data_IF_000788196138
#
_entry.id   IF_000788196138
#
_cell.length_a   1.000
_cell.length_b   1.000
_cell.length_c   1.000
_cell.angle_alpha   90.00
_cell.angle_beta   90.00
_cell.angle_gamma   90.00
#
_symmetry.space_group_name_H-M   'P 1'
#
loop_
_entity.id
_entity.type
_entity.pdbx_description
1 polymer ?
#
# COMPACT_ATOMS: atom_id res chain seq x y z
N UNK A 1 -18.33 6.23 -0.64
CA UNK A 1 -17.14 6.53 0.18
C UNK A 1 -15.91 5.98 -1.19
N UNK A 2 -15.17 6.96 -0.98
CA UNK A 2 -14.35 7.55 -2.52
C UNK A 2 -13.46 6.82 -2.47
N UNK A 3 -12.60 6.15 -3.22
CA UNK A 3 -11.27 5.64 -3.43
C UNK A 3 -10.72 6.45 -4.63
N UNK A 4 -9.60 6.64 -4.83
CA UNK A 4 -8.27 7.37 -5.56
C UNK A 4 -7.40 7.75 -5.40
N UNK A 5 -6.14 7.90 -6.24
CA UNK A 5 -4.97 8.08 -5.85
C UNK A 5 -4.28 9.11 -5.29
N UNK A 6 -3.64 9.08 -4.54
CA UNK A 6 -3.21 10.25 -3.57
C UNK A 6 -2.13 10.72 -4.25
N UNK A 7 -1.88 12.51 -4.30
CA UNK A 7 -0.75 12.90 -4.64
C UNK A 7 0.50 13.74 -3.37
N UNK A 8 0.75 14.86 -3.63
CA UNK A 8 1.66 15.19 -2.57
C UNK A 8 0.33 16.23 -1.78
N UNK A 9 -0.18 16.84 -2.50
CA UNK A 9 -1.41 17.54 -1.78
C UNK A 9 -2.38 16.55 -0.43
N UNK A 10 -1.75 15.09 -0.51
CA UNK A 10 -2.91 14.54 0.94
C UNK A 10 -1.73 14.26 1.42
N UNK A 11 -0.50 14.61 1.44
CA UNK A 11 0.87 14.25 2.28
C UNK A 11 0.45 14.53 3.84
N UNK A 12 -0.54 15.64 4.65
CA UNK A 12 -0.53 15.70 5.80
C UNK A 12 -1.31 14.59 6.00
N UNK A 13 -2.58 14.01 5.56
CA UNK A 13 -3.69 13.04 5.86
C UNK A 13 -2.59 11.67 5.59
N UNK A 14 -2.10 11.21 5.00
CA UNK A 14 -1.58 10.64 4.62
C UNK A 14 -0.42 10.01 5.38
N UNK A 15 0.17 11.30 5.89
CA UNK A 15 0.97 11.23 6.98
C UNK A 15 0.56 10.74 8.61
N UNK A 16 -0.47 11.49 8.50
CA UNK A 16 -1.41 10.59 10.01
C UNK A 16 -1.83 9.03 10.01
N UNK A 17 -1.79 8.44 8.58
CA UNK A 17 -2.13 6.95 8.26
C UNK A 17 -0.49 6.20 8.23
N UNK A 18 -0.05 6.97 7.88
CA UNK A 18 1.58 6.93 7.94
C UNK A 18 2.54 5.98 9.37
N UNK A 19 2.01 6.98 10.16
CA UNK A 19 1.89 7.37 11.84
C UNK A 19 1.18 5.83 12.14
N UNK A 20 0.31 5.76 12.28
CA UNK A 20 -0.92 4.65 12.97
C UNK A 20 -0.99 3.54 12.38
N UNK A 21 0.17 3.32 10.93
CA UNK A 21 0.20 2.05 10.31
C UNK A 21 1.43 1.71 11.15
N UNK A 22 2.70 2.70 11.11
CA UNK A 22 3.80 2.17 11.73
C UNK A 22 3.20 1.59 13.62
N UNK A 23 2.73 2.76 14.31
CA UNK A 23 2.63 1.91 15.87
C UNK A 23 1.56 0.59 15.74
N UNK A 24 0.90 0.67 15.01
CA UNK A 24 0.09 -0.91 14.94
C UNK A 24 0.97 -1.79 14.86
N UNK A 25 1.93 -1.65 13.76
CA UNK A 25 3.00 -3.06 13.49
C UNK A 25 4.09 -3.10 14.40
N UNK A 26 4.27 -1.96 15.60
CA UNK A 26 5.21 -2.22 16.57
C UNK A 26 6.49 -1.46 16.51
N UNK A 27 6.35 -0.61 15.49
CA UNK A 27 7.44 0.64 14.57
C UNK A 27 7.67 1.20 15.40
N UNK A 28 8.72 2.22 15.26
CA UNK A 28 8.77 3.57 15.72
C UNK A 28 8.52 4.62 14.66
N UNK A 29 7.78 6.05 15.41
CA UNK A 29 6.99 6.52 14.85
C UNK A 29 8.05 7.65 13.73
N UNK A 30 8.33 7.27 12.30
CA UNK A 30 8.66 8.07 11.23
C UNK A 30 9.04 9.72 11.57
N UNK A 31 10.24 10.36 11.07
CA UNK A 31 10.27 11.76 11.35
C UNK A 31 10.31 12.41 9.95
N UNK A 32 10.46 13.87 9.99
CA UNK A 32 10.33 14.98 8.96
C UNK A 32 11.14 14.65 8.01
N UNK A 33 12.48 14.08 8.15
CA UNK A 33 13.29 13.11 7.02
C UNK A 33 12.58 12.31 5.98
N UNK A 34 11.98 11.32 6.64
CA UNK A 34 11.43 10.32 5.92
C UNK A 34 10.06 11.31 5.26
N UNK A 35 9.26 11.83 6.11
CA UNK A 35 8.24 12.21 5.69
C UNK A 35 8.31 13.16 4.26
N UNK A 36 9.66 13.81 3.97
CA UNK A 36 10.25 14.69 3.11
C UNK A 36 10.66 13.38 1.92
N UNK A 37 11.08 13.15 2.19
CA UNK A 37 11.78 11.79 1.07
C UNK A 37 10.39 11.21 0.43
N UNK A 38 9.26 10.81 1.32
CA UNK A 38 8.06 9.99 1.01
C UNK A 38 7.00 11.30 0.07
N UNK A 39 7.08 12.24 0.04
CA UNK A 39 6.69 13.42 -0.58
C UNK A 39 7.27 13.21 -2.29
N UNK A 40 8.94 13.87 -1.71
CA UNK A 40 9.51 13.56 -3.06
C UNK A 40 9.17 12.64 -3.96
N UNK A 41 9.29 11.26 -3.31
CA UNK A 41 8.85 9.63 -3.85
C UNK A 41 7.42 9.65 -4.84
N UNK A 42 6.48 10.32 -3.90
CA UNK A 42 5.59 10.33 -4.80
C UNK A 42 5.12 11.69 -6.21
N UNK A 43 5.41 12.70 -5.63
CA UNK A 43 5.87 13.73 -6.77
C UNK A 43 6.44 13.34 -8.15
N UNK A 44 7.61 12.55 -7.93
CA UNK A 44 8.51 11.97 -8.90
C UNK A 44 7.93 10.50 -9.79
N UNK A 45 6.87 9.89 -8.69
CA UNK A 45 6.20 8.90 -9.54
C UNK A 45 7.10 7.48 -9.12
N UNK A 46 7.62 7.72 -7.81
CA UNK A 46 8.39 6.41 -7.53
C UNK A 46 7.71 5.03 -6.64
N UNK A 47 6.78 5.78 -6.31
CA UNK A 47 5.36 5.10 -5.40
C UNK A 47 4.29 5.76 -5.80
N UNK A 48 3.42 5.04 -5.71
CA UNK A 48 2.07 5.29 -6.14
C UNK A 48 1.17 5.03 -4.69
N UNK A 49 0.19 5.95 -4.34
CA UNK A 49 -0.70 5.92 -2.96
C UNK A 49 -1.98 5.76 -3.53
N UNK A 50 -2.99 5.23 -3.05
CA UNK A 50 -3.97 5.04 -3.16
C UNK A 50 -5.05 5.44 -1.80
N UNK A 51 -5.87 5.86 -1.72
CA UNK A 51 -6.69 6.47 -0.60
C UNK A 51 -8.36 6.17 -1.10
N UNK A 52 -8.81 5.03 0.42
CA UNK A 52 -10.07 5.42 0.68
C UNK A 52 -10.74 6.87 1.70
N UNK A 53 -11.34 7.28 1.06
CA UNK A 53 -12.65 8.70 1.89
C UNK A 53 -13.05 8.46 2.04
N UNK A 54 -14.04 8.88 3.40
CA UNK A 54 -15.14 8.82 4.49
C UNK A 54 -15.14 10.60 4.15
N UNK A 55 -16.05 11.06 3.49
CA UNK A 55 -15.97 12.97 3.02
C UNK A 55 -14.57 13.25 2.73
N UNK A 56 -14.24 14.07 3.81
CA UNK A 56 -12.92 14.66 3.62
C UNK A 56 -11.82 13.95 4.50
N UNK A 57 -12.16 13.08 4.90
CA UNK A 57 -11.23 11.89 6.12
C UNK A 57 -10.74 10.66 5.25
N UNK A 58 -9.50 10.66 5.02
CA UNK A 58 -9.25 9.61 4.72
C UNK A 58 -8.81 8.83 5.65
N UNK A 59 -9.32 7.41 5.73
CA UNK A 59 -9.57 6.59 6.29
C UNK A 59 -8.63 5.05 5.94
N UNK A 60 -8.10 5.13 4.77
CA UNK A 60 -7.27 3.87 4.30
C UNK A 60 -6.15 3.82 3.29
N UNK A 61 -5.51 3.68 3.16
CA UNK A 61 -4.59 3.64 1.94
C UNK A 61 -4.10 2.21 1.86
N UNK A 62 -2.97 2.04 0.70
CA UNK A 62 -1.94 1.17 0.57
C UNK A 62 -1.09 2.12 -0.49
N UNK A 63 0.11 1.46 -0.59
CA UNK A 63 0.68 1.50 -2.25
C UNK A 63 1.12 0.31 -2.99
N UNK A 64 1.55 0.84 -4.13
CA UNK A 64 2.61 0.43 -5.06
C UNK A 64 3.36 0.69 -5.49
N UNK A 65 4.54 0.06 -5.98
CA UNK A 65 6.15 0.53 -6.52
C UNK A 65 6.05 -0.91 -7.41
N UNK A 66 5.97 0.12 -8.81
CA UNK A 66 6.32 -0.89 -10.34
C UNK A 66 7.91 -0.62 -10.84
N UNK A 67 8.04 -2.04 -10.72
CA UNK A 67 9.40 -2.54 -11.63
C UNK A 67 9.17 -3.16 -13.00
N UNK A 68 10.07 -3.29 -13.71
CA UNK A 68 9.66 -4.24 -15.16
C UNK A 68 10.20 -5.38 -14.37
N UNK A 69 9.63 -6.58 -14.37
CA UNK A 69 9.80 -7.90 -14.47
C UNK A 69 9.99 -8.87 -15.98
N UNK A 70 10.88 -9.08 -16.26
CA UNK A 70 11.79 -10.13 -17.38
C UNK A 70 10.84 -11.59 -16.98
N UNK A 71 9.97 -11.60 -16.05
CA UNK A 71 9.13 -13.23 -16.29
C UNK A 71 8.44 -12.65 -17.38
N UNK A 72 7.41 -11.65 -17.20
CA UNK A 72 6.64 -11.54 -18.31
C UNK A 72 6.75 -10.36 -19.59
N UNK A 73 8.27 -9.39 -19.21
CA UNK A 73 8.15 -8.46 -19.64
C UNK A 73 7.10 -7.37 -19.68
N UNK A 74 6.97 -6.66 -18.66
CA UNK A 74 5.87 -6.31 -18.11
C UNK A 74 5.88 -5.58 -16.68
N UNK A 75 5.21 -4.36 -16.28
CA UNK A 75 5.36 -3.64 -15.03
C UNK A 75 4.91 -4.91 -14.24
N UNK A 76 5.62 -5.03 -12.70
CA UNK A 76 5.56 -5.68 -12.13
C UNK A 76 5.06 -5.07 -10.86
N UNK A 77 4.38 -5.46 -9.59
CA UNK A 77 4.13 -4.03 -8.48
C UNK A 77 4.28 -4.92 -7.62
N UNK A 78 4.57 -4.09 -5.84
CA UNK A 78 4.87 -4.53 -4.80
C UNK A 78 3.88 -3.54 -4.19
N UNK A 79 2.54 -4.64 -3.84
CA UNK A 79 1.72 -3.99 -2.82
C UNK A 79 2.23 -3.94 -1.17
N UNK A 80 2.23 -2.64 -0.62
CA UNK A 80 2.64 -2.30 0.73
C UNK A 80 1.85 -1.33 1.14
N UNK A 81 2.37 -0.86 2.03
CA UNK A 81 1.45 0.46 3.02
C UNK A 81 0.04 0.49 3.20
N UNK A 82 -0.65 -1.21 3.68
CA UNK A 82 -1.62 -1.55 3.42
C UNK A 82 -2.09 -1.36 5.30
N UNK A 83 -3.26 0.10 5.25
CA UNK A 83 -4.02 0.53 6.60
C UNK A 83 -5.27 0.96 6.23
N UNK A 84 -6.38 0.31 7.42
CA UNK A 84 -7.46 0.91 7.20
C UNK A 84 -7.51 1.26 8.78
N UNK A 85 -8.24 2.64 9.11
CA UNK A 85 -8.93 2.71 10.00
C UNK A 85 -9.75 1.83 10.87
N UNK A 86 -9.37 1.18 11.86
CA UNK A 86 -10.26 0.31 12.90
C UNK A 86 -11.60 -0.01 12.89
N UNK A 87 -12.49 1.32 12.79
CA UNK A 87 -13.62 1.45 12.81
C UNK A 87 -13.78 1.31 11.60
N UNK A 88 -13.04 1.11 10.30
CA UNK A 88 -13.68 0.98 8.72
C UNK A 88 -13.39 -0.10 8.48
N UNK A 89 -12.72 -1.40 9.37
CA UNK A 89 -12.54 -2.56 8.81
C UNK A 89 -13.79 -2.98 8.69
N UNK A 90 -13.50 -4.53 8.22
CA UNK A 90 -14.93 -5.53 7.37
C UNK A 90 -15.75 -4.81 7.33
N UNK A 91 -15.68 -3.88 6.53
CA UNK A 91 -16.76 -3.13 5.61
C UNK A 91 -16.80 -3.53 4.07
N UNK A 92 -15.65 -4.00 3.45
CA UNK A 92 -15.46 -4.08 2.21
C UNK A 92 -14.34 -3.12 1.62
N UNK A 93 -14.35 -2.73 2.20
CA UNK A 93 -13.14 -1.29 1.91
C UNK A 93 -11.57 -1.57 1.72
N UNK A 94 -11.25 -2.83 1.94
CA UNK A 94 -10.39 -3.33 1.61
C UNK A 94 -9.85 -3.82 0.45
N UNK A 95 -11.26 -4.78 0.14
CA UNK A 95 -11.14 -5.07 -1.10
C UNK A 95 -11.06 -4.32 -2.27
N UNK A 96 -11.87 -3.06 -2.31
CA UNK A 96 -12.27 -1.88 -3.32
C UNK A 96 -10.81 -1.26 -3.46
N UNK A 97 -10.27 -1.30 -2.20
CA UNK A 97 -9.15 -0.65 -2.50
C UNK A 97 -8.05 -1.43 -3.11
N UNK A 98 -7.55 -2.73 -2.97
CA UNK A 98 -7.14 -3.63 -3.64
C UNK A 98 -7.36 -3.75 -4.92
N UNK A 99 -8.86 -3.90 -5.07
CA UNK A 99 -8.76 -3.91 -6.77
C UNK A 99 -8.34 -2.63 -7.64
N UNK A 100 -8.82 -1.72 -6.69
CA UNK A 100 -8.89 0.18 -7.25
C UNK A 100 -6.86 0.16 -7.30
N UNK A 101 -6.41 -0.53 -6.36
CA UNK A 101 -4.84 -0.09 -6.97
C UNK A 101 -4.01 -1.30 -8.02
N UNK A 102 -4.75 -2.66 -7.92
CA UNK A 102 -4.42 -3.13 -9.00
C UNK A 102 -4.51 -2.55 -10.32
N UNK A 103 -5.81 -2.32 -10.33
CA UNK A 103 -6.66 -1.87 -11.84
C UNK A 103 -5.55 -0.49 -12.33
N UNK A 104 -5.60 0.30 -11.21
CA UNK A 104 -4.83 1.95 -11.54
C UNK A 104 -3.51 1.97 -11.85
N UNK A 105 -2.77 1.15 -10.73
CA UNK A 105 -1.32 1.16 -11.04
C UNK A 105 -0.71 0.50 -12.48
N UNK A 106 -1.58 0.05 -13.17
CA UNK A 106 -1.29 -0.79 -14.80
C UNK A 106 -0.64 -2.04 -14.93
N UNK A 107 -0.34 -2.29 -13.58
CA UNK A 107 1.02 -3.23 -13.47
C UNK A 107 0.43 -5.26 -13.97
N UNK A 108 0.99 -5.88 -14.35
CA UNK A 108 0.02 -6.93 -14.95
C UNK A 108 0.26 -7.99 -13.97
N UNK A 109 1.16 -8.19 -12.70
CA UNK A 109 0.97 -8.85 -11.73
C UNK A 109 1.51 -7.87 -9.91
N UNK A 110 0.66 -8.48 -9.05
CA UNK A 110 0.79 -7.74 -7.72
C UNK A 110 1.39 -8.51 -6.76
N UNK A 111 2.35 -8.13 -5.66
CA UNK A 111 2.49 -8.87 -4.71
C UNK A 111 2.60 -8.39 -4.09
N UNK A 112 2.94 -9.40 -2.58
CA UNK A 112 2.20 -8.81 -0.97
C UNK A 112 3.07 -9.29 -0.59
N UNK A 113 4.23 -8.73 0.22
CA UNK A 113 4.99 -9.28 1.42
C UNK A 113 4.23 -9.73 3.23
N UNK A 114 4.01 -10.48 3.54
CA UNK A 114 3.35 -10.52 4.98
C UNK A 114 3.58 -11.75 5.68
N UNK A 115 3.59 -11.55 7.02
CA UNK A 115 3.43 -12.40 7.84
C UNK A 115 2.48 -13.65 7.72
N UNK A 116 2.79 -15.02 8.66
CA UNK A 116 2.52 -15.93 8.06
C UNK A 116 0.70 -15.44 8.88
N UNK A 117 0.73 -14.69 9.65
CA UNK A 117 -0.55 -15.31 10.56
C UNK A 117 -1.21 -14.41 9.40
N UNK A 118 -1.12 -12.91 8.92
CA UNK A 118 -1.82 -12.74 7.85
C UNK A 118 -1.88 -13.47 6.56
N UNK A 119 -1.53 -13.97 5.91
CA UNK A 119 -1.92 -14.80 4.93
C UNK A 119 -3.27 -14.90 4.66
N UNK A 120 -4.09 -15.73 6.01
CA UNK A 120 -4.97 -16.20 5.06
C UNK A 120 -6.19 -14.57 5.07
N UNK A 121 -5.64 -13.55 5.59
CA UNK A 121 -6.37 -12.11 5.42
C UNK A 121 -6.06 -11.80 4.09
N UNK A 122 -4.84 -11.91 3.34
CA UNK A 122 -4.27 -11.49 2.12
C UNK A 122 -4.92 -12.31 0.68
N UNK A 123 -5.13 -13.66 1.24
CA UNK A 123 -5.66 -14.83 0.32
C UNK A 123 -7.27 -14.50 0.30
N UNK A 124 -8.00 -13.82 0.39
CA UNK A 124 -9.23 -13.43 1.03
C UNK A 124 -9.75 -12.15 0.43
N UNK A 125 -8.25 -11.34 0.02
CA UNK A 125 -8.33 -10.18 -0.59
C UNK A 125 -8.00 -10.33 -1.89
N UNK A 126 -7.47 -11.86 -2.94
CA UNK A 126 -7.28 -11.82 -3.75
C UNK A 126 -5.49 -12.32 -3.88
N UNK A 127 -4.66 -12.18 -3.05
CA UNK A 127 -3.42 -12.21 -3.00
C UNK A 127 -3.16 -14.38 -2.79
N UNK A 128 -3.70 -14.71 -3.58
CA UNK A 128 -3.79 -16.26 -3.48
C UNK A 128 -3.12 -17.10 -3.82
N UNK A 129 -1.99 -16.74 -4.23
CA UNK A 129 -0.84 -17.69 -5.30
C UNK A 129 0.47 -17.57 -4.69
N UNK A 130 0.78 -18.42 -3.71
CA UNK A 130 2.20 -18.59 -3.00
C UNK A 130 3.02 -18.37 -4.05
N UNK A 131 4.38 -17.50 -4.06
CA UNK A 131 5.71 -17.53 -4.79
C UNK A 131 6.84 -17.82 -4.19
N UNK A 132 6.66 -18.31 -3.65
CA UNK A 132 7.68 -19.15 -2.74
C UNK A 132 8.24 -18.39 -1.17
N UNK A 133 9.74 -18.11 -1.41
CA UNK A 133 10.62 -17.52 -0.15
C UNK A 133 11.18 -15.89 -0.81
N UNK A 134 10.97 -15.37 -0.11
CA UNK A 134 11.71 -13.57 0.28
C UNK A 134 12.88 -13.75 0.95
N UNK A 135 13.79 -13.39 0.15
CA UNK A 135 15.00 -13.48 1.14
C UNK A 135 15.66 -11.98 0.91
N UNK A 136 16.27 -11.29 1.79
CA UNK A 136 16.39 -10.32 1.83
C UNK A 136 18.39 -10.19 1.49
N UNK A 137 19.13 -9.85 0.92
CA UNK A 137 20.67 -9.65 0.82
C UNK A 137 20.96 -9.05 2.04
N UNK A 138 21.62 -9.88 2.80
CA UNK A 138 22.34 -9.35 4.01
C UNK A 138 23.99 -9.15 3.89
N UNK A 139 24.26 -8.25 2.46
CA UNK A 139 25.59 -7.83 2.78
C UNK A 139 26.96 -8.49 2.91
#
# INVERSE_FOLDING_TARGET
>A
MDIKRLDVSHIDRLWELQTAYKAEIGEDAPGEPERARLAEAIQQGRIAFYGAWDADDLIGCCSVTAGFSTFDYAPSGVFEDFYIRPEYRHSGVARRLVQYAYRESGVSSMTVGCADCDIPMYQALGFSVPLGNLLAYGG
#
